data_IF_804246979925
#
_entry.id   IF_804246979925
#
_cell.length_a   1.000
_cell.length_b   1.000
_cell.length_c   1.000
_cell.angle_alpha   90.00
_cell.angle_beta   90.00
_cell.angle_gamma   90.00
#
_symmetry.space_group_name_H-M   'P 1'
#
loop_
_entity.id
_entity.type
_entity.pdbx_description
1 polymer ?
#
# COMPACT_ATOMS: atom_id res chain seq x y z
N UNK A 1 -13.03 21.63 12.79
CA UNK A 1 -11.49 21.59 13.32
C UNK A 1 -11.04 20.06 13.65
N UNK A 2 -12.38 19.65 15.10
CA UNK A 2 -11.94 18.42 15.22
C UNK A 2 -12.28 17.20 14.48
N UNK A 3 -12.93 17.42 13.12
CA UNK A 3 -13.22 16.66 12.25
C UNK A 3 -12.13 16.00 11.59
N UNK A 4 -11.00 17.36 11.14
CA UNK A 4 -9.92 16.92 10.17
C UNK A 4 -8.69 16.49 10.91
N UNK A 5 -8.77 16.78 11.96
CA UNK A 5 -7.49 16.22 12.87
C UNK A 5 -7.98 14.68 12.96
N UNK A 6 -9.30 14.65 13.70
CA UNK A 6 -9.63 12.85 13.08
C UNK A 6 -9.32 12.06 11.50
N UNK A 7 -9.74 12.86 10.72
CA UNK A 7 -9.42 12.45 9.52
C UNK A 7 -7.92 12.25 8.90
N UNK A 8 -7.20 13.37 9.49
CA UNK A 8 -5.57 13.76 9.53
C UNK A 8 -4.54 12.15 10.48
N UNK A 9 -5.35 12.26 11.32
CA UNK A 9 -5.04 10.75 12.51
C UNK A 9 -5.19 9.40 11.83
N UNK A 10 -6.11 9.21 10.91
CA UNK A 10 -6.38 8.04 10.13
C UNK A 10 -5.95 7.99 9.30
N UNK A 11 -5.03 8.71 8.24
CA UNK A 11 -4.66 8.69 7.42
C UNK A 11 -3.50 8.15 7.99
N UNK A 12 -2.63 8.92 8.57
CA UNK A 12 -1.31 8.88 9.36
C UNK A 12 -1.21 7.53 10.28
N UNK A 13 -2.58 7.06 10.78
CA UNK A 13 -2.28 5.56 11.36
C UNK A 13 -2.50 4.54 9.92
N UNK A 14 -2.86 4.76 9.02
CA UNK A 14 -2.81 4.29 7.51
C UNK A 14 -1.58 4.19 7.07
N UNK A 15 -0.70 5.12 6.84
CA UNK A 15 0.47 4.92 6.36
C UNK A 15 1.45 4.40 7.34
N UNK A 16 1.62 4.35 8.83
CA UNK A 16 2.08 3.60 9.70
C UNK A 16 1.56 1.84 9.46
N UNK A 17 0.62 1.45 9.60
CA UNK A 17 0.23 -0.02 9.20
C UNK A 17 1.09 -0.02 7.95
N UNK A 18 0.90 0.24 6.66
CA UNK A 18 1.24 0.52 5.04
C UNK A 18 2.49 0.36 5.34
N UNK A 19 3.63 1.02 6.21
CA UNK A 19 5.05 1.13 5.73
C UNK A 19 5.63 0.47 6.79
N UNK A 20 4.98 -0.72 7.96
CA UNK A 20 5.08 -1.54 8.56
C UNK A 20 5.13 -2.89 7.61
N UNK A 21 3.94 -2.86 7.56
CA UNK A 21 3.98 -4.03 5.85
C UNK A 21 4.52 -4.04 4.58
N UNK A 22 4.62 -3.43 4.55
CA UNK A 22 5.75 -3.08 3.52
C UNK A 22 7.19 -3.58 3.69
N UNK A 23 7.69 -2.80 4.80
CA UNK A 23 9.25 -3.31 5.37
C UNK A 23 9.07 -4.96 5.59
N UNK A 24 7.94 -4.91 5.95
CA UNK A 24 8.15 -6.98 6.34
C UNK A 24 8.03 -7.65 4.93
N UNK A 25 7.25 -7.05 3.99
CA UNK A 25 7.11 -7.83 2.92
C UNK A 25 8.43 -7.91 2.15
N UNK A 26 8.64 -6.54 2.01
CA UNK A 26 10.07 -6.01 1.54
C UNK A 26 11.37 -7.28 2.06
N UNK A 27 11.08 -7.57 3.55
CA UNK A 27 12.12 -8.31 4.05
C UNK A 27 12.36 -9.53 4.07
N UNK A 28 10.22 -10.28 3.58
CA UNK A 28 10.62 -11.46 3.55
C UNK A 28 10.75 -11.58 1.82
N UNK A 29 10.82 -10.62 1.00
CA UNK A 29 11.28 -10.89 -0.17
C UNK A 29 12.72 -10.54 -0.82
N UNK A 30 13.59 -9.94 0.23
CA UNK A 30 14.77 -9.54 -0.22
C UNK A 30 15.74 -10.23 1.45
N UNK A 31 15.04 -10.87 2.11
CA UNK A 31 15.64 -11.93 3.32
C UNK A 31 16.33 -13.27 2.12
N UNK A 32 16.21 -12.99 1.06
CA UNK A 32 16.08 -14.30 -0.24
C UNK A 32 17.41 -13.89 -1.13
N UNK A 33 18.57 -13.58 -0.51
CA UNK A 33 19.62 -13.54 -1.62
C UNK A 33 19.96 -14.68 -2.44
N UNK A 34 18.69 -15.39 -3.15
CA UNK A 34 18.24 -16.25 -4.15
C UNK A 34 18.54 -17.78 -3.59
N UNK A 35 18.64 -17.96 -2.22
CA UNK A 35 18.79 -19.32 -1.66
C UNK A 35 16.66 -19.99 -1.21
N UNK A 36 16.33 -18.80 -0.44
CA UNK A 36 14.37 -19.75 -0.95
C UNK A 36 13.74 -19.91 -1.54
N UNK A 37 12.40 -20.28 -1.38
CA UNK A 37 11.73 -21.11 -2.68
C UNK A 37 11.05 -20.34 -3.08
N UNK A 38 11.00 -20.22 -5.04
CA UNK A 38 10.31 -19.35 -5.16
C UNK A 38 8.82 -18.79 -5.34
N UNK A 39 7.94 -19.22 -4.19
CA UNK A 39 6.87 -19.16 -3.61
C UNK A 39 6.77 -17.67 -2.42
N UNK A 40 7.64 -17.43 -1.83
CA UNK A 40 8.38 -16.63 -0.53
C UNK A 40 7.71 -15.25 -1.90
N UNK A 41 8.08 -14.66 -2.54
CA UNK A 41 7.83 -13.47 -3.20
C UNK A 41 6.32 -13.46 -3.36
N UNK A 42 5.49 -14.72 -3.51
CA UNK A 42 4.06 -14.48 -3.65
C UNK A 42 3.44 -14.31 -2.05
N UNK A 43 3.84 -14.49 -1.18
CA UNK A 43 3.43 -14.68 0.40
C UNK A 43 4.27 -12.71 0.77
N UNK A 44 4.90 -12.29 0.36
CA UNK A 44 5.24 -10.61 -0.10
C UNK A 44 4.14 -9.78 -0.62
N UNK A 45 4.35 -10.32 -1.64
CA UNK A 45 2.54 -9.85 -2.44
C UNK A 45 1.35 -9.67 -1.62
N UNK A 46 1.06 -11.35 -0.70
CA UNK A 46 -0.07 -11.41 -0.13
C UNK A 46 -0.09 -10.76 1.33
N UNK A 47 1.02 -10.42 1.69
CA UNK A 47 1.28 -9.46 3.15
C UNK A 47 1.10 -7.58 2.60
N UNK A 48 1.57 -7.73 1.09
CA UNK A 48 1.80 -6.35 0.95
C UNK A 48 0.07 -5.71 0.47
N UNK A 49 -0.43 -6.92 -0.09
CA UNK A 49 -2.10 -6.90 -0.47
C UNK A 49 -2.97 -6.54 1.09
N UNK A 50 -2.52 -7.62 2.20
CA UNK A 50 -3.55 -7.01 3.29
C UNK A 50 -2.70 -6.27 3.79
N UNK A 51 -1.89 -5.67 4.19
CA UNK A 51 -1.41 -4.20 4.50
C UNK A 51 -2.18 -3.08 3.96
N UNK A 52 -2.12 -3.09 2.71
CA UNK A 52 -3.06 -2.41 1.75
C UNK A 52 -4.01 -2.00 1.82
N UNK A 53 -4.74 -3.37 2.54
CA UNK A 53 -6.96 -3.56 2.54
C UNK A 53 -6.91 -3.01 3.81
N UNK A 54 -5.82 -3.35 5.14
CA UNK A 54 -6.15 -2.91 6.52
C UNK A 54 -5.94 -1.20 6.43
N UNK A 55 -5.02 -0.67 5.48
CA UNK A 55 -4.41 0.49 5.82
C UNK A 55 -5.77 1.30 5.35
N UNK A 56 -6.40 0.84 4.13
CA UNK A 56 -7.48 1.38 3.00
C UNK A 56 -8.56 1.68 3.63
N UNK A 57 -9.05 -0.08 4.90
CA UNK A 57 -10.19 0.10 5.84
C UNK A 57 -10.05 1.61 6.95
N UNK A 58 -8.59 1.50 7.22
CA UNK A 58 -8.39 2.53 8.47
C UNK A 58 -8.49 4.25 8.00
N UNK A 59 -8.33 4.31 6.76
CA UNK A 59 -7.43 5.93 6.36
C UNK A 59 -8.61 6.21 4.89
N UNK A 60 -9.56 5.28 4.81
CA UNK A 60 -10.30 5.60 3.28
C UNK A 60 -9.38 5.91 2.27
N UNK A 61 -11.08 7.04 1.43
CA UNK A 61 -10.40 7.06 -0.07
C UNK A 61 -9.05 8.24 -0.17
N UNK A 62 -8.41 8.72 0.38
CA UNK A 62 -7.51 9.54 0.97
C UNK A 62 -6.21 9.29 0.58
N UNK A 63 -5.75 7.74 1.07
CA UNK A 63 -4.60 7.62 1.65
C UNK A 63 -3.86 6.78 -0.06
N UNK A 64 -4.40 6.57 -0.64
CA UNK A 64 -3.77 5.09 -2.18
C UNK A 64 -2.96 6.30 -2.59
N UNK A 65 -2.99 7.71 -2.94
CA UNK A 65 -1.96 8.69 -3.35
C UNK A 65 -0.26 8.42 -2.51
N UNK A 66 -0.52 9.13 -1.37
CA UNK A 66 0.87 8.76 -0.24
C UNK A 66 1.23 7.07 -0.14
N UNK A 67 0.33 6.25 0.30
CA UNK A 67 0.60 5.18 0.33
C UNK A 67 1.67 4.81 -0.78
N UNK A 68 1.20 5.07 -2.32
CA UNK A 68 2.08 4.78 -3.61
C UNK A 68 3.38 5.52 -3.54
N UNK A 69 3.37 6.91 -2.98
CA UNK A 69 4.36 7.79 -2.65
C UNK A 69 5.81 7.16 -1.75
N UNK A 70 5.21 6.48 -0.98
CA UNK A 70 5.86 5.88 0.46
C UNK A 70 6.28 4.47 -0.34
N UNK A 71 5.16 3.66 -1.13
CA UNK A 71 6.01 2.63 -1.55
C UNK A 71 7.41 2.56 -2.44
N UNK A 72 7.47 3.59 -3.49
CA UNK A 72 8.12 3.97 -4.27
C UNK A 72 9.69 4.26 -3.45
N UNK A 73 9.61 5.17 -2.52
CA UNK A 73 10.65 5.46 -1.96
C UNK A 73 11.38 4.31 -0.89
N UNK A 74 10.44 3.76 -0.15
CA UNK A 74 10.68 2.69 0.49
C UNK A 74 11.66 1.24 -0.61
N UNK A 75 11.27 1.26 -1.80
CA UNK A 75 11.33 0.73 -2.94
C UNK A 75 13.42 1.15 -3.50
N UNK A 76 12.60 2.69 -3.37
CA UNK A 76 14.19 2.85 -4.08
C UNK A 76 15.29 2.85 -3.33
N UNK A 77 14.94 2.97 -2.12
CA UNK A 77 15.96 2.55 -0.70
C UNK A 77 16.43 1.31 -0.34
N UNK A 78 15.63 0.46 -0.87
CA UNK A 78 15.72 -1.02 -0.17
C UNK A 78 16.47 -1.79 -2.00
N UNK A 79 16.13 -1.24 -3.41
CA UNK A 79 17.18 -1.74 -4.06
C UNK A 79 18.13 -1.00 -4.19
N UNK A 80 19.29 -1.66 -3.30
CA UNK A 80 20.52 -1.48 -3.25
C UNK A 80 21.17 -1.58 -4.89
N UNK A 81 21.55 -0.33 -5.78
CA UNK A 81 21.68 -0.24 -7.43
C UNK A 81 23.52 -1.02 -7.40
N UNK A 82 23.77 -1.52 -5.66
CA UNK A 82 25.56 -1.85 -5.74
C UNK A 82 25.87 -2.90 -6.77
N UNK A 83 24.42 -3.90 -7.00
CA UNK A 83 24.91 -5.11 -7.61
C UNK A 83 25.33 -4.32 -9.51
N UNK A 84 24.69 -3.13 -9.84
CA UNK A 84 24.68 -2.78 -11.15
C UNK A 84 25.86 -3.04 -11.77
N UNK A 85 26.77 -2.48 -10.93
CA UNK A 85 28.07 -2.38 -11.14
C UNK A 85 29.14 -3.24 -11.98
N UNK A 86 28.76 -4.53 -11.81
CA UNK A 86 29.63 -5.86 -12.09
C UNK A 86 28.53 -6.48 -13.20
N UNK A 87 27.68 -6.34 -13.42
CA UNK A 87 27.07 -6.62 -15.15
C UNK A 87 27.07 -6.15 -16.11
N UNK A 88 27.07 -7.00 -16.96
CA UNK A 88 27.18 -6.48 -18.63
C UNK A 88 25.82 -5.76 -18.72
N UNK A 89 25.62 -5.19 -20.00
CA UNK A 89 24.84 -3.84 -20.09
C UNK A 89 23.49 -4.59 -20.84
N UNK A 90 23.21 -6.18 -21.28
CA UNK A 90 22.56 -6.89 -21.46
C UNK A 90 21.89 -7.34 -20.36
N UNK A 91 22.54 -7.68 -19.38
CA UNK A 91 21.58 -8.65 -17.66
C UNK A 91 21.67 -7.37 -17.10
N UNK A 92 22.35 -6.59 -17.09
CA UNK A 92 21.84 -5.11 -15.89
C UNK A 92 20.71 -4.50 -16.77
N UNK A 93 20.03 -4.23 -18.24
CA UNK A 93 18.83 -4.39 -19.09
C UNK A 93 17.62 -4.79 -18.39
N UNK A 94 17.78 -6.61 -18.07
CA UNK A 94 17.26 -7.45 -17.80
C UNK A 94 16.48 -7.50 -16.82
N UNK A 95 18.00 -7.53 -15.57
CA UNK A 95 17.57 -6.83 -14.15
C UNK A 95 16.60 -5.94 -13.84
N UNK A 96 16.92 -4.67 -14.25
CA UNK A 96 16.06 -3.49 -14.45
C UNK A 96 15.05 -3.25 -14.66
N UNK A 97 14.17 -4.53 -15.68
CA UNK A 97 13.22 -4.07 -16.41
C UNK A 97 12.16 -5.60 -15.42
N UNK A 98 13.33 -6.81 -15.02
CA UNK A 98 12.26 -7.25 -13.78
C UNK A 98 11.87 -6.58 -12.66
N UNK A 99 12.78 -5.76 -12.06
CA UNK A 99 12.74 -5.17 -11.06
C UNK A 99 11.50 -4.02 -11.67
N UNK A 100 11.40 -3.78 -12.26
CA UNK A 100 10.78 -2.30 -13.19
C UNK A 100 8.90 -2.97 -13.08
N UNK A 101 8.96 -4.49 -13.72
CA UNK A 101 7.44 -5.18 -13.61
C UNK A 101 7.56 -5.57 -12.33
N UNK A 102 8.04 -6.14 -11.48
CA UNK A 102 7.55 -6.29 -10.29
C UNK A 102 7.47 -5.25 -8.89
N UNK A 103 8.13 -4.45 -9.18
CA UNK A 103 7.68 -2.57 -8.77
C UNK A 103 6.13 -2.83 -9.36
N UNK A 104 6.14 -2.50 -10.40
CA UNK A 104 4.71 -2.41 -10.92
C UNK A 104 3.43 -3.24 -10.73
N UNK A 105 3.67 -4.71 -10.54
CA UNK A 105 3.10 -5.81 -9.90
C UNK A 105 2.75 -5.21 -8.50
N UNK A 106 4.17 -4.88 -7.72
CA UNK A 106 3.69 -4.60 -6.10
C UNK A 106 2.74 -3.48 -5.88
N UNK A 107 2.46 -2.62 -6.93
CA UNK A 107 1.79 -1.15 -6.86
C UNK A 107 0.20 -1.80 -7.06
N UNK A 108 0.34 -2.53 -8.29
CA UNK A 108 -1.04 -2.95 -8.58
C UNK A 108 -1.78 -3.56 -7.02
N UNK A 109 -1.02 -4.42 -6.63
CA UNK A 109 -1.40 -5.52 -5.27
C UNK A 109 -1.50 -4.13 -4.44
N UNK A 110 -0.65 -3.51 -4.05
CA UNK A 110 -0.91 -2.33 -2.99
C UNK A 110 -2.63 -1.38 -3.34
N UNK A 111 -2.47 -1.01 -4.63
CA UNK A 111 -3.79 -0.05 -5.09
C UNK A 111 -4.84 -1.04 -4.84
N UNK A 112 -4.64 -2.44 -5.10
CA UNK A 112 -6.08 -3.49 -4.97
C UNK A 112 -6.15 -3.64 -3.84
N UNK A 113 -5.37 -3.61 -2.54
CA UNK A 113 -5.74 -4.25 -1.42
C UNK A 113 -6.21 -2.80 -0.68
N UNK A 114 -6.17 -1.48 -1.00
CA UNK A 114 -5.97 -0.07 -0.10
C UNK A 114 -7.89 -0.13 -0.82
N UNK A 115 -7.97 -0.44 -2.11
CA UNK A 115 -9.80 -0.08 -2.82
C UNK A 115 -10.62 -1.31 -2.08
N UNK A 116 -9.79 -2.44 -2.11
CA UNK A 116 -11.01 -3.69 -1.44
C UNK A 116 -10.81 -3.06 0.12
N UNK A 117 -9.90 -2.64 1.16
CA UNK A 117 -10.16 -2.50 2.23
C UNK A 117 -11.21 -1.08 2.43
N UNK A 118 -11.20 -0.39 1.34
CA UNK A 118 -11.84 0.94 1.41
C UNK A 118 -13.40 0.65 0.80
N UNK A 119 -13.63 0.03 -0.02
CA UNK A 119 -14.73 -1.08 -0.66
C UNK A 119 -15.51 -1.80 1.19
N UNK A 120 -14.97 -2.38 1.40
CA UNK A 120 -15.59 -2.85 2.64
C UNK A 120 -15.22 -1.74 3.82
N UNK A 121 -14.77 -0.83 4.00
CA UNK A 121 -14.74 0.05 5.41
C UNK A 121 -16.06 0.61 4.94
N UNK A 122 -16.82 0.67 3.77
CA UNK A 122 -18.21 1.44 3.24
C UNK A 122 -19.17 0.85 3.38
N UNK A 123 -18.88 -0.40 3.39
CA UNK A 123 -19.91 -1.43 4.05
C UNK A 123 -20.21 -1.53 4.79
N UNK A 124 -19.30 -1.89 5.85
CA UNK A 124 -19.13 -1.98 7.72
C UNK A 124 -19.41 -0.16 8.21
N UNK A 125 -19.22 0.31 7.83
CA UNK A 125 -19.73 1.55 8.26
C UNK A 125 -20.39 2.70 7.44
N UNK A 126 -21.52 2.76 7.33
CA UNK A 126 -22.42 3.50 6.32
C UNK A 126 -22.74 4.95 6.89
N UNK A 127 -22.74 4.59 8.58
CA UNK A 127 -22.88 5.63 9.56
C UNK A 127 -22.10 7.04 9.52
N UNK A 128 -20.71 6.66 9.07
CA UNK A 128 -19.52 7.93 8.63
C UNK A 128 -20.07 8.83 7.58
N UNK A 129 -20.32 8.03 6.61
CA UNK A 129 -20.57 9.10 5.41
C UNK A 129 -21.89 9.19 5.51
N UNK A 130 -23.00 9.24 6.01
CA UNK A 130 -24.26 9.88 6.25
C UNK A 130 -24.29 11.16 6.94
N UNK A 131 -23.15 11.49 7.62
CA UNK A 131 -23.21 13.02 8.78
C UNK A 131 -22.50 14.19 8.03
N UNK A 132 -22.41 14.34 6.66
CA UNK A 132 -23.21 15.75 5.88
C UNK A 132 -24.21 16.44 6.52
N UNK A 133 -23.70 17.26 7.23
CA UNK A 133 -24.50 18.18 7.69
C UNK A 133 -25.46 18.87 7.02
N UNK A 134 -26.75 18.97 7.16
CA UNK A 134 -27.81 19.15 6.22
C UNK A 134 -28.41 18.31 4.87
N UNK A 135 -29.44 18.37 5.74
CA UNK A 135 -30.86 17.96 5.24
C UNK A 135 -31.80 17.35 6.77
N UNK A 136 -31.84 19.20 7.11
CA UNK A 136 -33.34 18.93 8.14
C UNK A 136 -34.28 17.96 7.79
N UNK A 137 -34.77 17.21 8.54
CA UNK A 137 -36.58 17.01 8.75
C UNK A 137 -37.20 17.81 8.37
N UNK A 138 -37.57 18.20 7.43
CA UNK A 138 -38.83 18.34 7.29
C UNK A 138 -40.23 17.03 7.46
N UNK A 139 -40.65 16.51 8.89
CA UNK A 139 -41.58 17.52 9.14
C UNK A 139 -42.64 17.32 8.67
N UNK A 140 -43.64 16.30 9.56
CA UNK A 140 -44.92 15.95 9.00
C UNK A 140 -45.78 16.71 9.14
N UNK A 141 -47.08 16.94 7.72
CA UNK A 141 -48.12 17.33 7.74
C UNK A 141 -48.78 16.98 6.48
#
# INVERSE_FOLDING_TARGET
>A
MKRILIALARVVAGLCVQLGGMYLAVLISFDLDGSGPDWLWLVGLGFLGLAGMVAGWIAGRYLMVPALILFVLVWTELCEYDQLVYMTPSEALDAYLGDMIFMALCCAVLAGGIALGYRDARRTWPGLSARAPGRVGTGSA
#
